data_IF_538007710470
#
_entry.id   IF_538007710470
#
_cell.length_a   1.000
_cell.length_b   1.000
_cell.length_c   1.000
_cell.angle_alpha   90.00
_cell.angle_beta   90.00
_cell.angle_gamma   90.00
#
_symmetry.space_group_name_H-M   'P 1'
#
loop_
_entity.id
_entity.type
_entity.pdbx_description
1 polymer ?
#
# COMPACT_ATOMS: atom_id res chain seq x y z
N UNK A 1 -12.32 -14.16 60.76
CA UNK A 1 -12.55 -13.89 58.76
C UNK A 1 -12.18 -12.45 58.37
N UNK A 2 -11.55 -11.82 58.78
CA UNK A 2 -10.81 -10.42 58.26
C UNK A 2 -9.52 -10.97 57.20
N UNK A 3 -8.84 -11.90 57.11
CA UNK A 3 -7.54 -12.23 56.32
C UNK A 3 -7.95 -12.86 55.03
N UNK A 4 -9.34 -12.85 54.89
CA UNK A 4 -9.71 -13.46 53.20
C UNK A 4 -9.98 -12.26 52.40
N UNK A 5 -10.38 -11.23 52.92
CA UNK A 5 -10.75 -9.99 52.34
C UNK A 5 -9.10 -9.15 51.61
N UNK A 6 -8.08 -9.13 52.19
CA UNK A 6 -6.84 -8.41 51.72
C UNK A 6 -6.27 -9.52 50.67
N UNK A 7 -6.28 -10.41 50.82
CA UNK A 7 -6.32 -11.56 49.86
C UNK A 7 -5.96 -10.68 48.34
N UNK A 8 -7.82 -10.83 48.24
CA UNK A 8 -8.62 -10.76 47.27
C UNK A 8 -8.01 -9.08 46.38
N UNK A 9 -7.90 -7.88 47.37
CA UNK A 9 -7.52 -6.99 47.02
C UNK A 9 -6.24 -6.77 46.72
N UNK A 10 -5.35 -7.32 47.10
CA UNK A 10 -3.74 -7.32 47.06
C UNK A 10 -3.32 -8.05 45.40
N UNK A 11 -4.20 -8.74 44.87
CA UNK A 11 -4.00 -9.44 43.39
C UNK A 11 -4.93 -8.38 42.32
N UNK A 12 -5.69 -8.13 42.66
CA UNK A 12 -6.30 -7.37 41.48
C UNK A 12 -5.47 -6.01 41.22
N UNK A 13 -4.98 -5.39 42.10
CA UNK A 13 -3.58 -4.04 42.28
C UNK A 13 -2.73 -4.73 41.35
N UNK A 14 -1.92 -5.92 41.45
CA UNK A 14 -0.70 -6.05 41.30
C UNK A 14 -1.17 -6.39 39.47
N UNK A 15 -2.35 -6.89 38.67
CA UNK A 15 -3.26 -7.10 37.58
C UNK A 15 -3.43 -5.91 37.33
N UNK A 16 -4.20 -4.72 37.38
CA UNK A 16 -3.78 -3.44 37.32
C UNK A 16 -2.67 -3.07 36.83
N UNK A 17 -1.63 -2.77 37.39
CA UNK A 17 -0.37 -2.39 37.80
C UNK A 17 0.17 -3.06 36.48
N UNK A 18 0.03 -4.71 36.48
CA UNK A 18 0.43 -5.02 35.22
C UNK A 18 0.12 -4.79 33.98
N UNK A 19 -0.94 -4.71 33.83
CA UNK A 19 -1.61 -4.70 32.32
C UNK A 19 -1.22 -2.81 32.09
N UNK A 20 -1.40 -2.12 33.40
CA UNK A 20 -1.22 -0.58 33.12
C UNK A 20 0.00 -0.50 32.67
N UNK A 21 1.56 -1.45 32.89
CA UNK A 21 2.81 -1.24 32.60
C UNK A 21 3.05 -1.43 31.12
N UNK A 22 2.38 -2.82 31.19
CA UNK A 22 2.20 -3.42 29.64
C UNK A 22 1.78 -2.76 29.02
N UNK A 23 0.39 -1.49 28.92
CA UNK A 23 0.34 -0.68 27.78
C UNK A 23 0.78 0.50 28.20
N UNK A 24 1.75 0.90 29.03
CA UNK A 24 2.46 2.31 29.55
C UNK A 24 3.75 1.96 28.39
N UNK A 25 4.41 0.50 28.52
CA UNK A 25 5.19 -0.01 27.89
C UNK A 25 5.06 0.36 26.08
N UNK A 26 4.22 0.26 25.74
CA UNK A 26 3.91 -0.53 23.73
C UNK A 26 3.22 1.05 23.29
N UNK A 27 2.83 2.01 24.70
CA UNK A 27 2.42 3.57 24.26
C UNK A 27 3.95 3.72 24.41
N UNK A 28 5.14 3.77 25.13
CA UNK A 28 6.48 4.47 25.31
C UNK A 28 7.17 3.97 24.68
N UNK A 29 7.23 2.45 23.95
CA UNK A 29 7.63 1.87 22.65
C UNK A 29 7.08 3.32 21.35
N UNK A 30 7.23 4.30 21.59
CA UNK A 30 6.69 4.90 20.81
C UNK A 30 7.00 5.17 18.95
N UNK A 31 6.53 5.12 18.20
CA UNK A 31 6.81 4.98 16.86
C UNK A 31 8.23 6.19 16.61
N UNK A 32 9.33 5.81 16.83
CA UNK A 32 10.65 6.47 16.89
C UNK A 32 10.20 7.67 15.70
N UNK A 33 9.67 8.90 15.86
CA UNK A 33 9.58 9.97 14.80
C UNK A 33 8.79 9.72 14.01
N UNK A 34 7.37 9.33 14.52
CA UNK A 34 6.61 9.21 13.42
C UNK A 34 6.73 8.61 12.17
N UNK A 35 7.23 7.46 12.53
CA UNK A 35 8.08 6.19 11.39
C UNK A 35 6.23 5.95 10.08
N UNK A 36 5.80 5.56 11.54
CA UNK A 36 4.26 4.58 10.82
C UNK A 36 3.59 5.63 10.22
N UNK A 37 3.38 6.91 10.14
CA UNK A 37 2.64 7.72 9.41
C UNK A 37 3.21 8.09 8.33
N UNK A 38 4.44 8.61 7.93
CA UNK A 38 5.40 8.29 6.75
C UNK A 38 5.89 7.58 6.04
N UNK A 39 5.60 6.48 6.59
CA UNK A 39 6.03 4.96 6.16
C UNK A 39 4.32 4.96 4.98
N UNK A 40 3.08 4.92 5.70
CA UNK A 40 1.97 4.66 5.03
C UNK A 40 1.98 6.04 3.60
N UNK A 41 2.40 6.89 3.89
CA UNK A 41 2.37 8.31 3.21
C UNK A 41 3.45 7.87 1.60
N UNK A 42 4.37 7.45 1.95
CA UNK A 42 5.56 6.81 1.47
C UNK A 42 4.68 6.01 0.27
N UNK A 43 4.49 4.74 1.17
CA UNK A 43 3.60 3.64 0.40
C UNK A 43 2.88 4.20 -0.52
N UNK A 44 1.19 4.77 0.33
CA UNK A 44 0.29 5.08 -0.55
C UNK A 44 1.02 5.99 -2.03
N UNK A 45 2.24 6.86 -2.02
CA UNK A 45 2.42 7.88 -2.77
C UNK A 45 3.09 6.89 -4.01
N UNK A 46 3.72 6.32 -3.72
CA UNK A 46 4.49 4.96 -4.51
C UNK A 46 3.83 4.13 -5.41
N UNK A 47 2.69 3.81 -4.15
CA UNK A 47 1.74 2.44 -4.88
C UNK A 47 0.76 2.97 -5.97
N UNK A 48 0.75 4.42 -5.40
CA UNK A 48 -0.37 4.99 -6.44
C UNK A 48 0.10 5.53 -7.71
N UNK A 49 1.20 6.06 -7.95
CA UNK A 49 2.40 6.36 -8.78
C UNK A 49 2.50 4.87 -9.64
N UNK A 50 2.68 4.00 -9.57
CA UNK A 50 3.34 2.77 -10.13
C UNK A 50 1.67 2.15 -10.90
N UNK A 51 0.97 2.25 -9.51
CA UNK A 51 -0.92 1.25 -10.40
C UNK A 51 -1.29 2.61 -11.23
N UNK A 52 -1.07 3.65 -10.67
CA UNK A 52 -1.47 4.27 -12.11
C UNK A 52 -0.68 5.00 -13.28
N UNK A 53 0.29 4.67 -13.28
CA UNK A 53 1.02 4.08 -14.67
C UNK A 53 0.08 3.10 -15.25
N UNK A 54 0.59 1.65 -14.59
CA UNK A 54 -0.01 0.58 -15.06
C UNK A 54 -1.36 0.75 -15.69
N UNK A 55 -2.29 0.96 -14.84
CA UNK A 55 -3.89 1.16 -15.14
C UNK A 55 -4.29 2.13 -16.26
N UNK A 56 -3.58 3.26 -16.49
CA UNK A 56 -3.50 4.37 -17.16
C UNK A 56 -3.02 3.76 -18.31
N UNK A 57 -1.73 2.99 -18.43
CA UNK A 57 -1.22 2.24 -20.36
C UNK A 57 -2.64 1.41 -20.45
N UNK A 58 -3.30 0.75 -19.90
CA UNK A 58 -4.13 -0.29 -20.13
C UNK A 58 -5.73 0.42 -20.50
N UNK A 59 -6.05 1.19 -19.55
CA UNK A 59 -7.31 2.69 -19.77
C UNK A 59 -6.85 3.13 -21.56
N UNK A 60 -5.47 3.55 -21.81
CA UNK A 60 -5.39 3.63 -23.42
C UNK A 60 -5.40 2.81 -24.25
N UNK A 61 -5.13 1.27 -23.61
CA UNK A 61 -5.21 -0.08 -24.65
C UNK A 61 -6.58 -0.12 -25.03
N UNK A 62 -7.30 0.21 -23.87
CA UNK A 62 -8.61 -0.35 -24.34
C UNK A 62 -9.37 0.61 -25.10
N UNK A 63 -9.25 2.02 -24.61
CA UNK A 63 -9.83 3.13 -25.62
C UNK A 63 -9.12 3.16 -27.09
N UNK A 64 -8.37 2.25 -27.40
CA UNK A 64 -7.64 1.82 -29.13
C UNK A 64 -7.98 0.51 -29.64
N UNK A 65 -8.44 0.04 -28.84
CA UNK A 65 -8.70 -1.64 -29.11
C UNK A 65 -10.01 -1.73 -30.02
N UNK A 66 -10.45 -0.88 -30.43
CA UNK A 66 -11.58 -0.69 -31.61
C UNK A 66 -10.72 -0.75 -32.94
N UNK A 67 -9.54 -0.20 -33.01
CA UNK A 67 -8.69 -0.37 -34.37
C UNK A 67 -8.00 -2.12 -34.14
N UNK A 68 -7.81 -2.57 -33.13
CA UNK A 68 -6.92 -3.41 -32.91
C UNK A 68 -6.83 -4.42 -31.41
N UNK A 69 -7.34 -5.34 -31.05
CA UNK A 69 -7.39 -5.87 -29.40
C UNK A 69 -6.25 -6.86 -29.15
N UNK A 70 -5.36 -5.54 -28.63
CA UNK A 70 -3.70 -5.56 -28.13
C UNK A 70 -3.62 -6.58 -26.77
N UNK A 71 -5.14 -6.05 -25.83
CA UNK A 71 -5.04 -6.74 -24.48
C UNK A 71 -6.12 -7.93 -24.20
N UNK A 72 -5.83 -9.20 -24.26
CA UNK A 72 -6.88 -10.28 -24.23
C UNK A 72 -7.10 -10.48 -22.43
N UNK A 73 -7.72 -10.77 -22.03
CA UNK A 73 -7.88 -11.52 -20.66
C UNK A 73 -6.88 -12.26 -20.62
N UNK A 74 -6.24 -13.36 -21.07
CA UNK A 74 -5.44 -14.05 -21.35
C UNK A 74 -3.93 -13.44 -20.56
N UNK A 75 -3.47 -12.67 -21.69
CA UNK A 75 -2.28 -11.76 -21.51
C UNK A 75 -2.66 -10.80 -20.21
N UNK A 76 -3.71 -10.73 -20.00
CA UNK A 76 -3.73 -9.73 -18.89
C UNK A 76 -3.73 -10.66 -17.34
N UNK A 77 -4.28 -11.67 -17.16
CA UNK A 77 -3.90 -12.78 -16.25
C UNK A 77 -2.37 -13.10 -16.19
N UNK A 78 -1.70 -13.54 -17.30
CA UNK A 78 -0.28 -13.55 -17.52
C UNK A 78 0.63 -12.52 -16.77
N UNK A 79 0.01 -11.28 -17.18
CA UNK A 79 0.74 -9.86 -16.83
C UNK A 79 0.67 -9.98 -14.97
N UNK A 80 -0.41 -9.87 -14.54
CA UNK A 80 -0.76 -10.05 -13.55
C UNK A 80 0.23 -11.31 -12.39
N UNK A 81 -0.21 -12.43 -12.96
CA UNK A 81 0.80 -13.64 -12.58
C UNK A 81 2.00 -13.17 -12.08
N UNK A 82 2.74 -12.71 -13.96
CA UNK A 82 4.04 -12.67 -13.54
C UNK A 82 4.51 -11.50 -12.77
N UNK A 83 3.73 -10.63 -12.33
CA UNK A 83 3.75 -9.28 -10.96
C UNK A 83 4.12 -9.62 -9.43
N UNK A 84 2.46 -10.66 -9.89
CA UNK A 84 2.59 -11.23 -8.31
C UNK A 84 3.42 -12.09 -7.96
N UNK A 85 4.08 -12.69 -8.89
CA UNK A 85 4.86 -14.28 -8.54
C UNK A 85 3.97 -15.41 -7.88
N UNK A 86 2.47 -15.22 -8.43
CA UNK A 86 1.57 -16.19 -8.22
C UNK A 86 0.20 -16.27 -9.25
N UNK A 87 0.12 -17.62 -9.16
CA UNK A 87 -0.51 -17.86 -10.05
C UNK A 87 -2.44 -17.12 -10.38
N UNK A 88 -2.52 -16.18 -11.05
CA UNK A 88 -3.88 -15.49 -11.17
C UNK A 88 -5.01 -16.59 -11.44
N UNK A 89 -5.57 -17.04 -11.10
CA UNK A 89 -7.25 -18.27 -11.89
C UNK A 89 -7.46 -17.05 -13.12
N UNK A 90 -7.68 -17.57 -14.18
CA UNK A 90 -8.35 -17.13 -15.02
C UNK A 90 -9.54 -16.39 -15.02
N UNK A 91 -10.53 -16.94 -14.36
CA UNK A 91 -11.72 -16.32 -13.56
C UNK A 91 -11.59 -15.14 -12.95
N UNK A 92 -10.63 -14.35 -12.37
CA UNK A 92 -10.65 -13.47 -11.83
C UNK A 92 -11.39 -12.08 -12.80
N UNK A 93 -10.57 -12.08 -13.80
CA UNK A 93 -11.18 -10.95 -14.54
C UNK A 93 -12.48 -11.40 -15.72
N UNK A 94 -13.34 -11.26 -15.59
CA UNK A 94 -14.34 -11.40 -16.32
C UNK A 94 -14.41 -10.86 -18.38
N UNK A 95 -14.31 -9.45 -18.46
CA UNK A 95 -13.70 -9.17 -19.51
C UNK A 95 -12.54 -8.15 -18.74
N UNK A 96 -11.17 -7.54 -19.97
CA UNK A 96 -10.13 -6.76 -20.06
C UNK A 96 -10.78 -5.13 -20.07
N UNK A 97 -11.61 -5.02 -21.17
CA UNK A 97 -11.40 -3.58 -21.89
C UNK A 97 -13.70 -4.21 -21.84
N UNK A 98 -14.23 -3.23 -21.37
CA UNK A 98 -15.43 -3.17 -21.34
C UNK A 98 -15.88 -1.61 -22.49
N UNK A 99 -16.77 -1.73 -23.50
CA UNK A 99 -16.76 -0.58 -24.28
C UNK A 99 -15.46 -0.11 -24.58
N UNK A 100 -14.29 1.11 -24.20
CA UNK A 100 -13.86 2.08 -24.51
C UNK A 100 -12.70 2.42 -23.24
N UNK A 101 -12.79 1.16 -21.99
CA UNK A 101 -12.21 1.64 -20.82
C UNK A 101 -11.87 0.05 -20.09
N UNK A 102 -10.96 0.28 -19.49
CA UNK A 102 -10.70 -0.80 -18.48
C UNK A 102 -12.11 -1.21 -17.62
N UNK A 103 -12.11 -2.77 -17.70
CA UNK A 103 -13.33 -2.63 -17.11
C UNK A 103 -13.40 -2.68 -15.54
N UNK A 104 -14.28 -2.94 -15.21
CA UNK A 104 -13.91 -2.79 -13.31
C UNK A 104 -13.78 -3.88 -12.64
N UNK A 105 -13.89 -5.44 -13.52
CA UNK A 105 -13.17 -6.53 -12.96
C UNK A 105 -11.75 -6.58 -13.22
N UNK A 106 -11.37 -6.00 -14.01
CA UNK A 106 -10.17 -5.70 -14.89
C UNK A 106 -8.99 -4.75 -13.12
N UNK A 107 -9.40 -3.76 -12.87
CA UNK A 107 -9.03 -2.72 -12.03
C UNK A 107 -8.97 -3.55 -10.52
N UNK A 108 -10.71 -4.16 -10.55
CA UNK A 108 -10.36 -5.08 -9.17
C UNK A 108 -9.57 -6.39 -8.73
N UNK A 109 -9.14 -6.92 -10.25
CA UNK A 109 -8.20 -8.07 -10.14
C UNK A 109 -7.02 -7.51 -10.04
N UNK A 110 -6.58 -6.20 -10.28
CA UNK A 110 -5.14 -5.97 -10.04
C UNK A 110 -4.49 -5.57 -8.54
N UNK A 111 -5.68 -5.18 -7.50
CA UNK A 111 -5.23 -4.72 -6.41
C UNK A 111 -4.51 -5.74 -5.74
N UNK A 112 -5.44 -7.18 -5.76
CA UNK A 112 -5.17 -8.01 -4.62
C UNK A 112 -3.99 -9.08 -5.19
N UNK A 113 -3.50 -9.00 -6.61
CA UNK A 113 -2.92 -9.68 -6.90
C UNK A 113 -1.26 -9.00 -7.34
N UNK A 114 -1.33 -7.35 -7.91
CA UNK A 114 -0.45 -6.59 -8.06
C UNK A 114 0.00 -5.59 -7.38
N UNK A 115 -0.52 -5.18 -6.67
CA UNK A 115 -0.85 -3.76 -5.77
C UNK A 115 0.70 -3.80 -4.59
N UNK A 116 0.79 -5.49 -3.62
CA UNK A 116 1.82 -5.08 -2.94
C UNK A 116 2.88 -6.12 -3.99
N UNK A 117 3.10 -6.56 -4.54
CA UNK A 117 4.06 -7.51 -5.12
C UNK A 117 5.26 -6.78 -5.41
N UNK A 118 5.64 -5.67 -5.89
CA UNK A 118 6.83 -5.39 -6.00
C UNK A 118 7.29 -4.13 -4.62
N UNK A 119 6.48 -4.28 -2.88
CA UNK A 119 7.40 -3.72 -2.19
C UNK A 119 8.38 -4.23 -1.78
N UNK A 120 9.55 -3.25 -1.04
CA UNK A 120 11.54 -3.98 -1.05
C UNK A 120 10.66 -5.06 0.30
N UNK A 121 11.87 -6.04 -0.73
CA UNK A 121 11.84 -7.25 0.89
C UNK A 121 13.27 -7.54 1.20
N UNK A 122 14.11 -6.81 0.83
CA UNK A 122 15.63 -6.80 1.20
C UNK A 122 16.41 -5.61 1.35
N UNK A 123 17.59 -5.68 2.31
CA UNK A 123 18.19 -4.51 2.47
C UNK A 123 18.51 -3.86 0.82
N UNK A 124 18.48 -4.26 -0.08
CA UNK A 124 19.30 -4.02 -1.42
C UNK A 124 18.06 -3.15 -2.35
N UNK A 125 16.95 -3.89 -2.04
CA UNK A 125 15.70 -3.11 -2.57
C UNK A 125 15.28 -2.06 -1.80
N UNK A 126 15.19 -1.91 -0.67
CA UNK A 126 15.19 -0.96 0.49
C UNK A 126 16.16 0.10 0.37
N UNK A 127 17.29 0.01 0.02
CA UNK A 127 18.33 0.95 -0.20
C UNK A 127 17.72 1.82 -1.72
N UNK A 128 17.40 1.18 -2.18
CA UNK A 128 17.15 1.44 -3.55
C UNK A 128 15.86 2.07 -4.17
N UNK A 129 14.71 2.20 -2.64
CA UNK A 129 13.49 2.38 -2.72
C UNK A 129 13.28 3.94 -1.94
N UNK A 130 12.11 4.24 -2.26
CA UNK A 130 11.70 5.54 -1.78
C UNK A 130 11.96 5.78 -0.42
N UNK A 131 12.10 4.46 0.05
CA UNK A 131 12.26 4.84 2.28
C UNK A 131 13.29 4.65 2.16
N UNK A 132 14.55 4.57 1.43
CA UNK A 132 15.74 4.65 2.07
C UNK A 132 16.64 5.78 3.35
N UNK A 133 15.56 7.24 3.10
CA UNK A 133 15.68 7.93 4.19
C UNK A 133 15.31 7.89 5.23
N UNK A 134 14.23 6.43 5.64
CA UNK A 134 13.90 5.86 6.95
C UNK A 134 14.60 4.97 7.64
N UNK A 135 15.36 4.28 6.47
CA UNK A 135 16.57 3.64 6.89
C UNK A 135 17.71 4.10 7.37
N UNK A 136 18.19 5.23 6.53
CA UNK A 136 19.11 6.09 7.16
C UNK A 136 18.98 6.59 8.58
N UNK A 137 17.45 7.24 9.12
CA UNK A 137 17.14 7.87 10.39
C UNK A 137 17.23 6.65 11.33
N UNK A 138 17.35 5.06 10.80
CA UNK A 138 17.42 4.05 11.94
C UNK A 138 17.66 2.55 11.24
N UNK A 139 19.33 2.51 11.03
CA UNK A 139 19.65 1.73 10.25
C UNK A 139 19.17 -0.11 11.09
N UNK A 140 18.99 -0.03 12.31
CA UNK A 140 18.88 -0.84 12.92
C UNK A 140 17.44 -1.84 13.47
N UNK A 141 16.74 -0.87 12.51
CA UNK A 141 15.11 -0.95 12.73
C UNK A 141 14.68 -2.02 11.15
N UNK A 142 15.77 -2.29 10.05
CA UNK A 142 15.08 -2.46 8.65
C UNK A 142 14.03 -3.42 8.82
N UNK A 143 14.15 -4.52 9.31
CA UNK A 143 13.03 -5.58 9.65
C UNK A 143 11.55 -4.90 9.59
N UNK A 144 11.51 -4.31 10.80
CA UNK A 144 10.42 -3.29 11.57
C UNK A 144 9.90 -2.65 9.92
N UNK A 145 11.02 -1.47 9.18
CA UNK A 145 10.56 -1.09 8.36
C UNK A 145 9.54 -1.99 6.93
N UNK A 146 10.39 -2.73 6.97
CA UNK A 146 9.90 -3.95 5.85
C UNK A 146 8.49 -4.53 6.51
N UNK A 147 8.06 -4.72 7.47
CA UNK A 147 6.99 -5.05 8.14
C UNK A 147 6.08 -3.90 8.47
N UNK A 148 6.42 -2.64 8.26
CA UNK A 148 5.27 -1.36 8.30
C UNK A 148 5.06 -1.36 6.58
N UNK A 149 6.33 -1.21 6.19
CA UNK A 149 5.80 -1.11 4.38
C UNK A 149 4.75 -2.83 3.86
N UNK A 150 4.83 -3.57 4.41
CA UNK A 150 3.95 -4.48 4.12
C UNK A 150 2.05 -4.08 5.03
N UNK A 151 2.37 -3.97 6.13
CA UNK A 151 1.44 -3.10 6.86
C UNK A 151 0.99 -2.36 6.13
N UNK A 152 1.39 -1.52 5.46
CA UNK A 152 0.74 0.24 4.88
C UNK A 152 0.51 -0.48 4.04
N UNK A 153 0.86 -1.20 3.01
CA UNK A 153 0.52 -1.91 1.70
C UNK A 153 -0.90 -2.82 1.99
N UNK A 154 -0.94 -3.34 2.67
CA UNK A 154 -2.38 -4.28 2.67
C UNK A 154 -3.28 -3.58 3.22
N UNK A 155 -2.97 -2.42 3.86
CA UNK A 155 -4.14 -1.34 4.62
C UNK A 155 -4.39 -0.45 2.95
N UNK A 156 -3.67 -0.28 2.63
CA UNK A 156 -3.99 0.53 1.13
C UNK A 156 -4.46 -0.57 -0.02
N UNK A 157 -4.37 -1.94 0.33
CA UNK A 157 -4.96 -2.51 -0.55
C UNK A 157 -6.48 -2.80 -0.07
N UNK A 158 -6.63 -3.29 0.65
CA UNK A 158 -8.69 -2.67 1.54
C UNK A 158 -9.11 -1.67 1.22
N UNK A 159 -8.00 -0.55 1.28
CA UNK A 159 -8.84 0.50 0.96
C UNK A 159 -9.16 0.85 -0.61
N UNK A 160 -8.18 0.84 -1.68
CA UNK A 160 -8.24 0.95 -2.86
C UNK A 160 -9.23 -0.26 -3.58
N UNK A 161 -9.49 -1.20 -2.56
CA UNK A 161 -10.67 -2.01 -3.44
C UNK A 161 -11.99 -1.50 -3.07
N UNK A 162 -12.24 -1.09 -1.54
CA UNK A 162 -13.41 -0.32 -1.58
C UNK A 162 -13.38 0.84 -1.92
N UNK A 163 -12.68 1.62 -2.54
CA UNK A 163 -12.46 2.87 -3.49
C UNK A 163 -12.05 2.34 -4.94
N UNK A 164 -13.10 1.29 -5.70
CA UNK A 164 -12.61 0.74 -7.20
C UNK A 164 -13.45 1.38 -7.65
N UNK A 165 -14.64 2.14 -7.70
CA UNK A 165 -15.54 3.42 -8.81
C UNK A 165 -14.79 4.32 -9.13
N UNK A 166 -14.09 4.90 -7.39
CA UNK A 166 -13.14 6.09 -7.87
C UNK A 166 -12.17 6.28 -8.63
N UNK A 167 -11.60 5.04 -8.44
CA UNK A 167 -10.48 4.38 -9.80
C UNK A 167 -10.52 4.01 -10.97
N UNK A 168 -11.87 3.70 -11.07
CA UNK A 168 -12.54 3.78 -12.55
C UNK A 168 -13.04 4.64 -13.16
N UNK A 169 -13.35 5.77 -12.18
CA UNK A 169 -13.77 7.09 -12.75
C UNK A 169 -12.52 8.25 -13.07
N UNK A 170 -11.62 7.74 -11.93
CA UNK A 170 -10.61 8.92 -12.25
C UNK A 170 -9.74 8.49 -13.87
N UNK A 171 -9.71 7.46 -13.86
CA UNK A 171 -8.95 6.33 -15.11
C UNK A 171 -9.51 6.84 -16.29
N UNK A 172 -10.92 6.75 -16.46
CA UNK A 172 -11.95 7.01 -17.31
C UNK A 172 -11.93 8.22 -17.90
N UNK A 173 -11.89 9.18 -16.89
CA UNK A 173 -11.65 10.45 -17.46
C UNK A 173 -10.11 11.13 -17.72
N UNK A 174 -9.27 10.07 -17.88
CA UNK A 174 -8.14 10.61 -17.81
C UNK A 174 -7.10 11.38 -17.09
N UNK A 175 -7.42 11.79 -15.73
CA UNK A 175 -7.19 12.74 -14.84
C UNK A 175 -5.50 12.56 -14.72
N UNK A 176 -4.77 13.20 -14.42
CA UNK A 176 -3.72 13.47 -13.93
C UNK A 176 -3.40 13.01 -12.58
N UNK A 177 -1.93 12.41 -12.82
CA UNK A 177 -1.59 11.41 -11.60
C UNK A 177 -2.01 12.54 -10.15
N UNK A 178 -1.43 13.86 -10.23
CA UNK A 178 -1.72 14.36 -9.11
C UNK A 178 -3.25 14.76 -8.28
N UNK A 179 -4.22 14.27 -9.52
CA UNK A 179 -5.86 14.34 -8.87
C UNK A 179 -5.97 13.34 -8.40
N UNK A 180 -5.56 11.95 -9.09
CA UNK A 180 -5.60 10.50 -8.40
C UNK A 180 -5.04 10.28 -7.25
N UNK A 181 -3.87 10.97 -6.71
CA UNK A 181 -3.12 10.80 -5.47
C UNK A 181 -3.79 11.80 -4.64
N UNK A 182 -4.53 13.09 -4.51
CA UNK A 182 -5.19 14.00 -3.66
C UNK A 182 -6.48 12.82 -3.58
N UNK A 183 -7.23 12.60 -4.70
CA UNK A 183 -8.31 11.24 -3.92
C UNK A 183 -8.18 10.31 -3.14
N UNK A 184 -6.70 9.54 -3.36
CA UNK A 184 -6.64 8.53 -3.00
C UNK A 184 -5.65 7.90 -2.08
N UNK A 185 -5.05 9.28 -1.28
CA UNK A 185 -3.69 9.26 -0.54
C UNK A 185 -3.89 10.16 0.64
N UNK A 186 -3.66 9.47 1.78
CA UNK A 186 -4.09 10.34 3.09
C UNK A 186 -3.64 11.67 2.68
N UNK A 187 -2.24 11.62 2.49
CA UNK A 187 -1.44 12.83 2.40
C UNK A 187 -1.23 13.26 1.07
N UNK A 188 -0.86 14.55 0.68
CA UNK A 188 -0.51 15.16 -0.56
C UNK A 188 1.11 14.31 -0.84
N UNK A 189 1.31 13.92 -2.53
CA UNK A 189 2.05 13.52 -3.22
C UNK A 189 3.02 14.92 -3.47
N UNK A 190 4.35 14.73 -2.78
CA UNK A 190 5.27 15.90 -3.37
C UNK A 190 6.05 15.15 -3.60
N UNK A 191 6.89 15.11 -4.73
CA UNK A 191 8.44 14.64 -5.25
C UNK A 191 9.22 15.82 -5.02
N UNK A 192 10.46 15.04 -4.53
CA UNK A 192 11.68 16.52 -4.76
C UNK A 192 12.48 15.82 -5.39
N UNK A 193 13.15 15.86 -6.00
CA UNK A 193 14.52 15.19 -6.58
C UNK A 193 15.30 16.07 -5.95
N UNK A 194 16.49 15.27 -4.96
CA UNK A 194 17.92 16.13 -4.62
C UNK A 194 18.87 15.61 -5.21
N UNK A 195 19.74 16.41 -5.81
CA UNK A 195 20.86 16.03 -6.71
C UNK A 195 21.82 15.01 -6.27
N UNK A 196 21.80 14.96 -4.60
CA UNK A 196 22.86 14.44 -3.59
C UNK A 196 22.34 13.21 -3.52
N UNK A 197 20.84 13.37 -2.70
CA UNK A 197 20.29 11.95 -2.52
C UNK A 197 19.44 10.98 -3.19
N UNK A 198 18.94 11.37 -4.01
CA UNK A 198 18.12 11.14 -5.32
C UNK A 198 16.75 11.42 -5.23
N UNK A 199 15.81 11.05 -5.18
CA UNK A 199 14.37 11.38 -5.29
C UNK A 199 13.40 10.77 -4.19
N UNK A 200 13.06 11.91 -3.42
CA UNK A 200 12.07 11.42 -2.07
C UNK A 200 10.60 12.23 -2.33
N UNK A 201 9.91 11.83 -1.16
CA UNK A 201 8.77 12.23 -1.17
C UNK A 201 8.97 13.75 0.05
N UNK A 202 8.66 14.36 -0.44
CA UNK A 202 8.16 15.77 0.63
C UNK A 202 6.87 15.38 1.63
N UNK A 203 6.92 14.72 2.87
CA UNK A 203 5.71 14.67 3.28
C UNK A 203 5.55 15.12 4.86
#
# INVERSE_FOLDING_TARGET
>A
MHNKQLRLWCSSVCILLLVGTIFLARVLAADPAGRTPRTIALTCCERCEETWAILSSWQRSCARAAARPELTTEKYVAMLSLQSHFSVPATAVSSVCEAKSLSRSAIAAYFPYALCASIPRTHVDLARSVYSPLMDEAPTLEDELIDDIESACRNLQSRWTAELEVWATQLRTETKLSVAQAALCPSPCRWREDAIDGGTYDL
#
